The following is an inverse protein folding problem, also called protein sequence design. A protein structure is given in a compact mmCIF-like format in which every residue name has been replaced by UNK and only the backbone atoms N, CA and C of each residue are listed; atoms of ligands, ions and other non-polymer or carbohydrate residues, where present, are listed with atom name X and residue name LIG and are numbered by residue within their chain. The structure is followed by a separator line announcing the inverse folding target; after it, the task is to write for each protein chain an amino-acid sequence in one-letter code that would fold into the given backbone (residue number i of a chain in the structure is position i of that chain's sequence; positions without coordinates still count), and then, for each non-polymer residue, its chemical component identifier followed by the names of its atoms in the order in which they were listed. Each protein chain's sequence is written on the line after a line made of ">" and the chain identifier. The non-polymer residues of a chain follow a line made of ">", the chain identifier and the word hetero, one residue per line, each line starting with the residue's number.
data_IF_698089507694
#
_entry.id   IF_698089507694
#
_cell.length_a   1.000
_cell.length_b   1.000
_cell.length_c   1.000
_cell.angle_alpha   90.00
_cell.angle_beta   90.00
_cell.angle_gamma   90.00
#
_symmetry.space_group_name_H-M   'P 1'
#
loop_
_entity.id
_entity.type
_entity.pdbx_description
1 polymer ?
#
# COMPACT_ATOMS: atom_id res chain seq x y z
N UNK A 1 -11.75 16.38 76.65
CA UNK A 1 -11.39 15.31 75.64
C UNK A 1 -11.63 16.36 73.86
N UNK A 2 -11.01 16.76 73.00
CA UNK A 2 -10.52 17.76 72.40
C UNK A 2 -11.81 16.82 70.76
N UNK A 3 -12.49 16.92 70.47
CA UNK A 3 -12.21 16.97 68.89
C UNK A 3 -13.37 18.20 68.18
N UNK A 4 -13.30 18.24 66.92
CA UNK A 4 -12.97 19.64 66.51
C UNK A 4 -13.65 19.00 64.87
N UNK A 5 -14.23 20.28 64.33
CA UNK A 5 -14.39 20.39 63.01
C UNK A 5 -15.75 19.74 62.31
N UNK A 6 -16.04 20.13 61.54
CA UNK A 6 -16.13 21.36 60.28
C UNK A 6 -17.23 21.71 59.21
N UNK A 7 -17.37 22.80 59.15
CA UNK A 7 -18.30 23.42 58.23
C UNK A 7 -18.46 22.70 56.84
N UNK A 8 -19.44 23.41 56.76
CA UNK A 8 -20.17 23.67 54.72
C UNK A 8 -19.13 23.80 53.80
N UNK A 9 -19.39 23.02 53.11
CA UNK A 9 -18.75 23.16 51.54
C UNK A 9 -19.28 22.59 50.57
N UNK A 10 -20.66 22.75 49.98
CA UNK A 10 -21.12 22.10 48.43
C UNK A 10 -20.49 22.83 47.22
N UNK A 11 -19.60 21.98 46.71
CA UNK A 11 -18.90 22.57 45.21
C UNK A 11 -20.03 22.12 44.31
N UNK A 12 -20.72 22.67 43.93
CA UNK A 12 -21.33 22.70 42.26
C UNK A 12 -19.89 22.68 41.72
N UNK A 13 -19.57 21.64 40.34
CA UNK A 13 -19.17 21.29 39.85
C UNK A 13 -20.16 21.82 38.49
N UNK A 14 -19.89 23.08 37.93
CA UNK A 14 -20.12 23.53 36.25
C UNK A 14 -19.81 22.60 35.27
N UNK A 15 -21.01 22.41 34.47
CA UNK A 15 -20.62 21.81 33.41
C UNK A 15 -20.12 22.73 32.43
N UNK A 16 -18.62 23.20 32.01
CA UNK A 16 -18.36 23.77 30.98
C UNK A 16 -18.68 22.73 30.28
N UNK A 17 -20.05 22.84 28.80
CA UNK A 17 -20.04 22.90 27.66
C UNK A 17 -19.43 23.47 26.77
N UNK A 18 -17.82 22.46 26.16
CA UNK A 18 -16.89 22.72 25.63
C UNK A 18 -17.34 23.39 23.97
N UNK A 19 -17.54 23.94 23.55
CA UNK A 19 -17.83 25.12 22.90
C UNK A 19 -16.82 24.53 21.49
N UNK A 20 -18.09 23.77 20.38
CA UNK A 20 -17.94 23.26 18.92
C UNK A 20 -16.74 24.44 18.28
N UNK A 21 -16.09 24.33 18.37
CA UNK A 21 -14.76 25.43 17.81
C UNK A 21 -15.41 24.79 15.95
N UNK A 22 -15.97 25.95 15.21
CA UNK A 22 -16.30 25.84 13.73
C UNK A 22 -15.22 25.24 13.04
N UNK A 23 -15.51 23.91 12.32
CA UNK A 23 -14.28 23.34 11.25
C UNK A 23 -13.80 24.48 9.85
N UNK A 24 -12.26 25.11 10.40
CA UNK A 24 -11.73 25.60 9.37
C UNK A 24 -12.15 25.17 8.20
N UNK A 25 -12.90 26.48 6.76
CA UNK A 25 -13.08 26.04 6.05
C UNK A 25 -11.73 25.65 5.13
N UNK A 26 -11.76 24.61 4.24
CA UNK A 26 -11.20 23.93 3.31
C UNK A 26 -11.03 24.76 2.35
N UNK A 27 -9.40 25.55 2.55
CA UNK A 27 -8.96 26.42 1.35
C UNK A 27 -9.12 25.54 -0.15
N UNK A 28 -9.77 26.24 -0.87
CA UNK A 28 -10.17 25.39 -1.84
C UNK A 28 -8.93 25.35 -2.74
N UNK A 29 -8.16 23.86 -3.00
CA UNK A 29 -6.95 23.61 -3.53
C UNK A 29 -7.51 24.20 -5.22
N UNK A 30 -7.00 24.68 -6.39
CA UNK A 30 -6.91 25.61 -6.96
C UNK A 30 -6.51 23.99 -8.15
N UNK A 31 -7.63 23.73 -8.74
CA UNK A 31 -7.08 22.39 -9.82
C UNK A 31 -6.35 22.97 -10.59
N UNK A 32 -5.41 22.30 -10.38
CA UNK A 32 -4.15 22.65 -11.64
C UNK A 32 -4.54 22.36 -13.02
N UNK A 33 -4.30 23.29 -14.12
CA UNK A 33 -4.83 23.00 -15.34
C UNK A 33 -3.65 22.52 -16.37
N UNK A 34 -3.15 22.18 -16.10
CA UNK A 34 -2.33 20.93 -17.06
C UNK A 34 -3.16 19.93 -17.10
N UNK A 35 -3.27 19.59 -18.12
CA UNK A 35 -4.11 17.96 -18.81
C UNK A 35 -3.58 16.90 -17.66
N UNK A 36 -3.77 16.41 -17.38
CA UNK A 36 -3.65 14.91 -16.54
C UNK A 36 -1.94 14.21 -17.73
N UNK A 37 -0.69 14.32 -17.25
CA UNK A 37 0.21 13.25 -17.73
C UNK A 37 -0.33 11.96 -18.20
N UNK A 38 0.09 11.45 -19.95
CA UNK A 38 -0.29 10.72 -19.90
C UNK A 38 0.61 9.58 -20.11
N UNK A 39 0.95 8.03 -19.61
CA UNK A 39 1.67 7.68 -19.17
C UNK A 39 1.36 6.17 -20.37
N UNK A 40 2.60 5.79 -21.19
CA UNK A 40 2.57 4.70 -21.60
C UNK A 40 2.02 3.69 -21.37
N UNK A 41 1.01 2.82 -22.10
CA UNK A 41 0.47 1.48 -21.31
C UNK A 41 1.27 0.81 -21.79
N UNK A 42 1.96 0.17 -20.61
CA UNK A 42 2.56 -1.11 -20.34
C UNK A 42 1.73 -2.70 -20.12
N UNK A 43 2.30 -3.52 -20.83
CA UNK A 43 1.52 -4.81 -20.59
C UNK A 43 2.14 -6.12 -20.30
N UNK A 44 2.09 -6.39 -19.13
CA UNK A 44 2.57 -7.79 -18.13
C UNK A 44 3.20 -8.79 -19.45
N UNK A 45 4.54 -9.09 -19.44
CA UNK A 45 4.63 -10.88 -20.42
C UNK A 45 4.62 -11.43 -19.03
N UNK A 46 2.86 -11.70 -18.85
CA UNK A 46 2.54 -12.76 -18.06
C UNK A 46 3.34 -14.17 -18.22
N UNK A 47 4.05 -14.50 -19.32
CA UNK A 47 4.75 -15.82 -19.31
C UNK A 47 5.97 -16.01 -18.53
N UNK A 48 6.51 -15.06 -18.87
CA UNK A 48 7.57 -14.37 -18.25
C UNK A 48 7.59 -14.29 -16.63
N UNK A 49 6.53 -13.83 -16.20
CA UNK A 49 6.04 -13.90 -14.88
C UNK A 49 5.95 -14.93 -14.39
N UNK A 50 5.01 -15.99 -14.93
CA UNK A 50 4.61 -17.11 -14.80
C UNK A 50 5.69 -18.16 -14.71
N UNK A 51 6.88 -18.01 -15.09
CA UNK A 51 8.16 -18.92 -15.47
C UNK A 51 9.09 -18.21 -14.47
N UNK A 52 8.71 -16.93 -13.67
CA UNK A 52 9.95 -16.12 -13.00
C UNK A 52 10.90 -15.74 -13.56
N UNK A 53 10.86 -15.65 -14.87
CA UNK A 53 12.47 -15.44 -16.02
C UNK A 53 12.79 -14.47 -15.62
N UNK A 54 12.31 -13.74 -15.39
CA UNK A 54 12.41 -12.03 -15.08
C UNK A 54 12.95 -11.54 -13.87
N UNK A 55 12.35 -12.42 -12.53
CA UNK A 55 12.72 -12.41 -11.04
C UNK A 55 14.29 -12.26 -10.80
N UNK A 56 15.12 -12.61 -11.30
CA UNK A 56 16.41 -12.45 -10.76
C UNK A 56 16.70 -11.30 -11.03
N UNK A 57 17.00 -11.08 -12.26
CA UNK A 57 17.24 -9.86 -12.99
C UNK A 57 16.83 -8.61 -12.18
N UNK A 58 15.55 -8.60 -11.70
CA UNK A 58 14.68 -7.32 -11.17
C UNK A 58 15.07 -7.59 -9.54
N UNK A 59 15.75 -8.80 -9.11
CA UNK A 59 16.12 -8.95 -7.40
C UNK A 59 17.12 -8.17 -7.15
N UNK A 60 18.36 -8.49 -8.60
CA UNK A 60 19.35 -7.58 -8.41
C UNK A 60 19.47 -6.63 -8.72
N UNK A 61 18.04 -5.83 -9.32
CA UNK A 61 18.18 -4.66 -9.69
C UNK A 61 17.65 -3.71 -8.16
N UNK A 62 17.19 -4.01 -8.09
CA UNK A 62 16.15 -3.60 -6.70
C UNK A 62 17.59 -3.56 -5.27
N UNK A 63 18.19 -4.58 -5.34
CA UNK A 63 19.36 -4.80 -5.15
C UNK A 63 20.67 -3.89 -4.76
N UNK A 64 20.58 -3.03 -6.01
CA UNK A 64 21.83 -1.93 -6.67
C UNK A 64 21.30 -0.80 -6.06
N UNK A 65 20.13 -0.74 -5.86
CA UNK A 65 19.83 0.45 -6.09
C UNK A 65 19.52 1.23 -4.81
N UNK A 66 19.77 2.16 -4.39
CA UNK A 66 19.35 3.24 -3.16
C UNK A 66 17.58 3.35 -2.86
N UNK A 67 17.18 2.55 -2.50
CA UNK A 67 15.71 2.87 -1.81
C UNK A 67 15.63 3.73 -1.04
N UNK A 68 14.70 4.39 -1.00
CA UNK A 68 14.10 5.74 0.16
C UNK A 68 12.70 5.11 0.38
N UNK A 69 12.38 4.31 1.64
CA UNK A 69 11.30 3.69 2.32
C UNK A 69 9.96 4.93 2.62
N UNK A 70 8.87 4.31 2.46
CA UNK A 70 7.56 5.18 2.74
C UNK A 70 6.68 4.54 3.08
N UNK A 71 6.34 5.14 3.99
CA UNK A 71 4.59 4.50 4.62
C UNK A 71 3.42 5.38 4.13
N UNK A 72 3.74 6.02 2.62
CA UNK A 72 2.28 6.90 2.16
C UNK A 72 2.37 6.26 1.15
N UNK A 73 1.12 6.01 0.34
CA UNK A 73 0.53 5.45 -0.57
C UNK A 73 1.09 6.42 -1.89
N UNK A 74 0.81 7.83 -1.14
CA UNK A 74 0.75 9.01 -2.07
C UNK A 74 2.65 9.04 -2.97
N UNK A 75 3.30 8.24 -2.17
CA UNK A 75 4.82 8.12 -2.41
C UNK A 75 5.03 7.18 -3.86
N UNK A 76 4.15 6.47 -4.36
CA UNK A 76 4.05 5.14 -5.17
C UNK A 76 5.03 6.21 -6.26
N UNK A 77 5.43 6.10 -7.27
CA UNK A 77 5.94 6.86 -8.32
C UNK A 77 4.77 7.39 -9.57
N UNK A 78 4.44 7.84 -10.24
CA UNK A 78 3.53 8.46 -10.65
C UNK A 78 2.94 7.85 -12.20
N UNK A 79 4.25 7.12 -12.51
CA UNK A 79 4.53 5.90 -13.55
C UNK A 79 3.75 4.64 -13.37
N UNK A 80 4.03 4.11 -12.14
CA UNK A 80 3.69 3.05 -11.71
C UNK A 80 2.36 3.13 -11.09
N UNK A 81 1.99 4.56 -10.42
CA UNK A 81 0.12 4.62 -9.73
C UNK A 81 -0.60 4.43 -11.54
N UNK A 82 -0.34 5.19 -12.16
CA UNK A 82 -0.91 4.93 -13.60
C UNK A 82 -0.88 3.42 -14.02
N UNK A 83 0.10 2.41 -14.25
CA UNK A 83 0.30 1.07 -14.26
C UNK A 83 -0.47 0.59 -13.74
N UNK A 84 -0.66 0.59 -12.11
CA UNK A 84 -1.35 0.29 -11.18
C UNK A 84 -3.28 0.25 -11.40
N UNK A 85 -3.57 1.40 -11.63
CA UNK A 85 -4.50 1.62 -12.15
C UNK A 85 -5.13 1.26 -13.46
N UNK A 86 -4.35 0.85 -14.27
CA UNK A 86 -4.85 0.34 -15.62
C UNK A 86 -4.60 -1.59 -15.42
N UNK A 87 -3.87 -1.98 -14.31
CA UNK A 87 -3.60 -3.37 -14.61
C UNK A 87 -3.81 -4.17 -13.40
N UNK A 88 -4.34 -3.47 -12.06
CA UNK A 88 -3.90 -4.20 -10.80
C UNK A 88 -5.21 -3.83 -10.02
N UNK A 89 -6.79 -3.93 -10.86
CA UNK A 89 -7.68 -3.85 -10.39
C UNK A 89 -8.26 -5.03 -9.32
N UNK A 90 -9.15 -4.65 -8.72
CA UNK A 90 -9.95 -5.80 -7.65
C UNK A 90 -11.25 -6.12 -7.76
N UNK A 91 -11.78 -6.80 -8.58
CA UNK A 91 -12.77 -6.79 -9.10
C UNK A 91 -13.72 -5.48 -9.47
N UNK A 92 -15.00 -5.32 -8.94
CA UNK A 92 -15.26 -4.20 -9.56
C UNK A 92 -14.81 -2.88 -9.20
N UNK A 93 -13.69 -3.04 -8.47
CA UNK A 93 -12.59 -1.65 -7.66
C UNK A 93 -11.42 -1.28 -8.08
N UNK A 94 -11.33 0.22 -8.77
CA UNK A 94 -9.89 0.93 -9.12
C UNK A 94 -9.08 0.28 -8.06
N UNK A 95 -7.72 0.51 -8.64
CA UNK A 95 -6.87 0.50 -7.51
C UNK A 95 -6.86 1.32 -6.24
N UNK A 96 -6.57 1.15 -5.09
CA UNK A 96 -7.08 2.17 -4.07
C UNK A 96 -5.88 1.13 -2.98
N UNK A 97 -5.12 2.03 -2.25
CA UNK A 97 -4.44 1.22 -1.49
C UNK A 97 -4.71 2.11 -0.06
N UNK A 98 -4.59 1.52 1.30
CA UNK A 98 -4.35 2.43 2.64
C UNK A 98 -2.66 2.83 2.48
N UNK A 99 -2.37 4.16 3.29
CA UNK A 99 -1.24 3.95 4.27
C UNK A 99 -0.86 3.11 5.10
N UNK A 100 0.60 2.57 5.54
CA UNK A 100 0.83 1.80 6.41
C UNK A 100 0.61 1.90 7.64
N UNK A 101 -0.30 0.88 8.08
CA UNK A 101 -0.82 1.38 9.30
C UNK A 101 -2.27 1.52 9.59
N UNK A 102 -2.68 2.01 8.02
CA UNK A 102 -4.36 2.56 8.25
C UNK A 102 -5.29 1.67 7.98
N UNK A 103 -6.75 1.06 8.41
CA UNK A 103 -7.42 0.73 8.50
C UNK A 103 -7.71 0.54 6.73
N UNK A 104 -8.32 -0.72 6.45
CA UNK A 104 -8.37 -1.25 5.04
C UNK A 104 -9.37 -2.66 5.25
N UNK A 105 -9.81 -2.97 3.93
CA UNK A 105 -11.04 -4.27 4.32
C UNK A 105 -10.47 -4.99 3.83
N UNK A 106 -10.10 -5.87 5.18
CA UNK A 106 -9.22 -7.02 5.38
C UNK A 106 -10.35 -8.16 5.20
N UNK A 107 -11.18 -8.02 5.58
CA UNK A 107 -12.04 -9.38 5.29
C UNK A 107 -13.40 -9.06 4.42
N UNK A 108 -14.26 -10.44 4.70
CA UNK A 108 -15.02 -10.49 3.48
C UNK A 108 -16.24 -9.64 3.14
N UNK A 109 -16.35 -8.62 4.22
CA UNK A 109 -17.48 -7.83 4.46
C UNK A 109 -16.90 -6.49 4.49
N UNK A 110 -17.03 -5.73 3.17
CA UNK A 110 -16.51 -4.52 3.01
C UNK A 110 -17.27 -3.13 4.03
N UNK A 111 -16.77 -2.73 4.53
CA UNK A 111 -16.63 -1.48 4.92
C UNK A 111 -16.85 -0.26 3.66
N UNK A 112 -17.42 0.12 3.65
CA UNK A 112 -17.79 1.56 2.25
C UNK A 112 -16.44 2.30 2.60
N UNK A 113 -15.71 2.65 1.84
CA UNK A 113 -14.71 3.63 1.61
C UNK A 113 -13.21 3.44 2.52
N UNK A 114 -13.43 2.30 2.91
CA UNK A 114 -11.88 2.09 3.37
C UNK A 114 -11.86 1.27 1.58
N UNK A 115 -10.43 0.97 0.97
CA UNK A 115 -9.61 0.64 0.16
C UNK A 115 -9.63 -1.14 0.60
N UNK A 116 -9.78 -1.90 -0.39
CA UNK A 116 -9.14 -3.41 -0.45
C UNK A 116 -7.87 -3.69 -0.01
N UNK A 117 -6.93 -2.69 0.29
CA UNK A 117 -5.32 -2.93 -0.11
C UNK A 117 -4.91 -2.17 1.06
N UNK A 118 -3.56 -2.73 1.82
CA UNK A 118 -3.04 -2.15 2.88
C UNK A 118 -1.62 -2.11 2.42
N UNK A 119 -0.85 -0.35 2.72
CA UNK A 119 0.25 -0.82 1.98
C UNK A 119 1.26 -1.62 3.29
N UNK A 120 2.01 -2.15 3.12
CA UNK A 120 2.74 -3.11 3.57
C UNK A 120 4.53 -2.31 3.72
N UNK A 121 4.98 -2.35 2.27
CA UNK A 121 6.52 -1.64 2.13
C UNK A 121 6.14 -0.84 1.23
N UNK A 122 6.84 0.13 0.83
CA UNK A 122 7.51 0.97 -0.32
C UNK A 122 8.55 1.46 -0.15
N UNK A 123 9.42 1.03 -1.36
CA UNK A 123 11.16 1.70 -1.34
C UNK A 123 10.78 1.91 -3.03
N UNK A 124 11.39 2.98 -2.62
CA UNK A 124 11.43 4.12 -4.50
C UNK A 124 12.99 4.04 -4.47
N UNK A 125 13.86 3.43 -5.53
CA UNK A 125 14.75 3.87 -5.49
C UNK A 125 15.05 4.97 -6.94
N UNK A 126 16.03 5.01 -7.99
CA UNK A 126 16.36 5.86 -8.85
C UNK A 126 15.76 5.53 -10.47
N UNK A 127 15.69 4.19 -10.33
CA UNK A 127 15.16 3.27 -11.12
C UNK A 127 14.06 2.04 -11.00
N UNK A 128 14.00 1.89 -9.93
CA UNK A 128 13.32 0.46 -9.36
C UNK A 128 12.38 0.96 -8.32
N UNK A 129 11.82 0.31 -8.19
CA UNK A 129 10.38 0.35 -6.96
C UNK A 129 10.03 -1.04 -6.76
N UNK A 130 10.03 -1.21 -5.20
CA UNK A 130 9.62 -2.67 -4.57
C UNK A 130 8.37 -2.13 -3.57
N UNK A 131 7.09 -3.29 -3.97
CA UNK A 131 5.87 -2.15 -3.60
C UNK A 131 5.61 -3.55 -2.67
N UNK A 132 5.00 -3.60 -1.19
CA UNK A 132 4.32 -4.75 -1.20
C UNK A 132 3.01 -4.23 -0.05
N UNK A 133 1.90 -4.79 -0.40
CA UNK A 133 0.52 -4.63 -0.07
C UNK A 133 -0.35 -5.86 0.46
N UNK A 134 -0.94 -5.95 1.31
CA UNK A 134 -1.86 -6.57 1.81
C UNK A 134 -3.18 -6.55 0.81
N UNK A 135 -3.98 -7.35 0.39
CA UNK A 135 -5.30 -7.65 -0.06
C UNK A 135 -5.78 -8.79 0.88
N UNK A 136 -7.08 -8.10 1.25
CA UNK A 136 -8.31 -8.29 2.05
C UNK A 136 -9.66 -8.96 1.07
N UNK A 137 -10.42 -9.61 1.47
CA UNK A 137 -11.62 -10.35 0.83
C UNK A 137 -11.63 -11.75 1.61
N UNK A 138 -11.71 -12.85 0.84
CA UNK A 138 -11.42 -14.52 1.99
C UNK A 138 -10.30 -14.22 2.20
N UNK A 139 -10.31 -13.92 3.26
CA UNK A 139 -8.51 -13.66 3.45
C UNK A 139 -7.67 -12.66 3.50
N UNK A 140 -6.85 -12.71 4.19
CA UNK A 140 -5.45 -11.66 3.74
C UNK A 140 -4.24 -11.75 3.29
N UNK A 141 -3.71 -11.89 2.03
CA UNK A 141 -2.26 -12.17 2.10
C UNK A 141 -1.74 -10.63 0.75
N UNK A 142 -0.44 -11.11 1.74
CA UNK A 142 0.60 -9.93 1.11
C UNK A 142 0.92 -10.05 -0.37
N UNK A 143 0.65 -9.00 -1.55
CA UNK A 143 1.12 -9.19 -2.89
C UNK A 143 2.38 -8.33 -3.07
N UNK A 144 3.40 -8.76 -3.32
CA UNK A 144 4.72 -8.06 -3.51
C UNK A 144 4.43 -7.62 -5.31
N UNK A 145 5.61 -6.36 -5.74
CA UNK A 145 5.69 -6.23 -7.28
C UNK A 145 6.73 -5.42 -7.09
N UNK A 146 7.22 -5.67 -8.27
CA UNK A 146 9.11 -5.00 -8.39
C UNK A 146 8.74 -4.17 -9.87
N UNK A 147 9.34 -3.49 -9.67
CA UNK A 147 9.39 -2.65 -11.33
C UNK A 147 10.79 -2.21 -11.39
N UNK A 148 11.19 -2.27 -12.45
CA UNK A 148 11.96 -1.43 -13.31
C UNK A 148 11.73 -0.31 -14.48
N UNK A 149 11.77 1.05 -14.29
CA UNK A 149 11.52 1.96 -14.73
C UNK A 149 12.62 2.96 -15.32
N UNK A 150 12.38 3.55 -16.29
CA UNK A 150 13.08 5.08 -17.02
C UNK A 150 11.87 5.88 -17.03
N UNK A 151 12.59 7.16 -16.65
CA UNK A 151 11.37 8.46 -16.71
C UNK A 151 10.02 8.12 -16.43
N UNK A 152 9.35 7.90 -17.61
CA UNK A 152 7.76 7.83 -17.75
C UNK A 152 7.58 6.45 -18.52
N UNK A 153 8.23 5.74 -18.32
CA UNK A 153 8.17 3.69 -18.49
C UNK A 153 8.60 2.97 -17.87
N UNK A 154 7.79 2.04 -18.01
CA UNK A 154 7.70 0.52 -16.83
C UNK A 154 8.60 0.00 -18.11
N UNK A 155 9.87 -0.84 -17.67
CA UNK A 155 10.69 -1.49 -18.51
C UNK A 155 10.79 -2.83 -18.03
N UNK A 156 10.49 -2.75 -17.00
CA UNK A 156 10.34 -4.79 -16.35
C UNK A 156 9.03 -4.77 -14.86
N UNK A 157 8.62 -5.61 -15.11
CA UNK A 157 8.02 -5.73 -14.30
C UNK A 157 7.49 -7.24 -13.32
N UNK A 158 7.22 -7.57 -11.80
CA UNK A 158 6.78 -8.86 -11.79
C UNK A 158 6.25 -9.00 -10.21
N UNK A 159 5.50 -10.02 -10.33
CA UNK A 159 4.37 -9.86 -9.02
C UNK A 159 4.27 -11.35 -8.29
N UNK A 160 4.09 -11.28 -7.26
CA UNK A 160 4.25 -12.60 -6.60
C UNK A 160 3.40 -12.33 -4.97
N UNK A 161 3.93 -13.37 -4.14
CA UNK A 161 3.05 -13.16 -3.29
C UNK A 161 4.30 -13.78 -1.69
N UNK A 162 4.16 -12.48 -0.90
CA UNK A 162 5.12 -12.68 0.37
C UNK A 162 4.04 -13.79 1.59
N UNK A 163 4.96 -13.94 2.36
CA UNK A 163 4.24 -14.84 3.33
C UNK A 163 5.08 -13.40 4.45
N UNK A 164 3.93 -13.87 5.77
CA UNK A 164 3.82 -12.75 6.93
C UNK A 164 5.27 -11.69 7.42
N UNK A 165 6.17 -12.42 7.34
CA UNK A 165 7.16 -12.38 7.95
C UNK A 165 8.18 -10.94 7.38
N UNK A 166 8.38 -10.37 6.23
CA UNK A 166 9.30 -9.83 5.88
C UNK A 166 8.56 -8.89 5.45
N UNK A 167 9.13 -7.10 6.23
CA UNK A 167 8.46 -5.93 6.30
C UNK A 167 10.14 -4.92 6.08
N UNK A 168 10.70 -5.59 5.54
CA UNK A 168 11.73 -4.73 4.67
C UNK A 168 12.42 -4.93 3.57
N UNK A 169 13.50 -4.30 2.74
CA UNK A 169 13.84 -4.59 1.25
C UNK A 169 14.41 -6.15 1.58
N UNK A 170 15.42 -5.77 2.10
CA UNK A 170 16.35 -7.19 2.36
C UNK A 170 15.40 -8.86 3.04
N UNK A 171 14.30 -8.63 3.88
CA UNK A 171 13.59 -9.52 4.09
C UNK A 171 12.81 -10.16 3.02
N UNK A 172 11.95 -8.98 2.09
CA UNK A 172 11.32 -9.31 1.07
C UNK A 172 12.16 -9.82 -0.30
N UNK A 173 13.80 -9.36 -0.62
CA UNK A 173 14.38 -10.01 -1.51
C UNK A 173 14.99 -11.36 -1.39
N UNK A 174 15.47 -11.54 0.28
CA UNK A 174 15.80 -13.03 0.70
C UNK A 174 14.55 -13.94 0.50
N UNK A 175 13.36 -13.67 0.89
CA UNK A 175 11.94 -14.04 1.05
C UNK A 175 11.68 -14.86 -0.94
N UNK A 176 12.24 -14.14 -1.93
CA UNK A 176 12.10 -14.07 -3.21
C UNK A 176 12.77 -14.67 -3.76
N UNK A 177 14.20 -14.77 -3.05
CA UNK A 177 15.29 -15.41 -3.37
C UNK A 177 14.77 -17.16 -3.19
N UNK A 178 14.90 -17.64 -1.99
CA UNK A 178 14.46 -18.54 -1.50
C UNK A 178 13.34 -19.27 -1.97
N UNK A 179 12.49 -18.46 -2.42
CA UNK A 179 10.88 -19.62 -3.38
C UNK A 179 11.09 -19.19 -4.96
N UNK A 180 12.41 -18.51 -5.20
CA UNK A 180 12.18 -17.87 -7.02
C UNK A 180 12.00 -19.49 -7.47
N UNK A 181 12.54 -20.89 -7.66
CA UNK A 181 11.86 -22.17 -8.10
C UNK A 181 11.06 -22.39 -8.06
N UNK A 182 10.40 -21.89 -6.89
CA UNK A 182 8.81 -22.65 -6.45
C UNK A 182 7.76 -21.93 -7.98
N UNK A 183 7.12 -23.17 -8.44
CA UNK A 183 5.96 -22.91 -9.13
C UNK A 183 5.38 -22.21 -8.41
N UNK A 184 4.57 -20.79 -9.51
CA UNK A 184 3.91 -20.06 -8.85
C UNK A 184 2.52 -20.90 -8.19
N UNK A 185 2.63 -20.75 -7.04
CA UNK A 185 1.39 -21.40 -6.27
C UNK A 185 0.01 -21.44 -6.86
N UNK A 186 -0.68 -22.01 -6.96
CA UNK A 186 -2.11 -22.21 -7.12
C UNK A 186 -2.64 -21.75 -5.79
N UNK A 187 -3.22 -20.98 -5.56
CA UNK A 187 -3.67 -20.30 -4.59
C UNK A 187 -5.34 -20.75 -4.95
N UNK A 188 -6.33 -21.14 -4.12
CA UNK A 188 -7.42 -22.37 -4.08
C UNK A 188 -8.34 -21.20 -5.16
N UNK A 189 -8.98 -21.74 -5.98
CA UNK A 189 -10.02 -21.50 -7.03
C UNK A 189 -10.21 -20.20 -7.26
N UNK A 190 -9.62 -19.19 -7.23
CA UNK A 190 -9.43 -17.89 -8.10
C UNK A 190 -8.86 -17.26 -9.00
N UNK A 191 -9.62 -16.94 -9.90
CA UNK A 191 -8.87 -17.13 -11.54
C UNK A 191 -8.60 -15.34 -11.29
N UNK A 192 -6.74 -16.14 -11.35
CA UNK A 192 -5.73 -14.86 -11.29
C UNK A 192 -6.26 -13.52 -12.09
N UNK A 193 -6.33 -12.51 -11.54
CA UNK A 193 -6.26 -10.95 -12.35
C UNK A 193 -4.91 -10.24 -12.33
N UNK A 194 -4.43 -10.88 -13.24
CA UNK A 194 -2.91 -9.92 -14.11
C UNK A 194 -3.45 -9.32 -14.51
#
# INVERSE_FOLDING_TARGET
>A
MKHFLLFTGLLLVSCQEAAKQPASAASAVKASSNPPKQYPIYTPDTAAILTNQNLTQLLAAVMRDSVVEHRKANAIPPVISAFLHQNDSLYNEPFAVADYGQRFNAGCTAEKGLPGRQLRYLGVGQSTCLLAYDVGGVGVFTRVLLFEFRHDSIVGYWTGILGNQSADKLGIVNQLLHSRDAPWRRYSGHRLML
#
